data_IF_714801944951
#
_entry.id   IF_714801944951
#
_cell.length_a   1.000
_cell.length_b   1.000
_cell.length_c   1.000
_cell.angle_alpha   90.00
_cell.angle_beta   90.00
_cell.angle_gamma   90.00
#
_symmetry.space_group_name_H-M   'P 1'
#
loop_
_entity.id
_entity.type
_entity.pdbx_description
1 polymer ?
#
# COMPACT_ATOMS: atom_id res chain seq x y z
N UNK A 1 -11.79 -93.66 51.43
CA UNK A 1 -12.74 -92.95 52.68
C UNK A 1 -12.01 -91.41 51.94
N UNK A 2 -13.10 -89.99 51.56
CA UNK A 2 -12.40 -89.60 50.71
C UNK A 2 -12.14 -87.98 51.31
N UNK A 3 -11.39 -87.01 50.48
CA UNK A 3 -10.30 -86.64 51.40
C UNK A 3 -11.62 -85.02 51.60
N UNK A 4 -10.77 -84.14 52.62
CA UNK A 4 -11.76 -83.00 53.29
C UNK A 4 -11.02 -82.30 53.05
N UNK A 5 -12.25 -80.95 52.62
CA UNK A 5 -12.30 -79.51 52.88
C UNK A 5 -10.92 -78.83 52.33
N UNK A 6 -11.02 -78.08 51.27
CA UNK A 6 -10.81 -76.56 51.37
C UNK A 6 -12.56 -76.01 50.50
N UNK A 7 -12.85 -74.98 51.27
CA UNK A 7 -14.07 -74.15 50.85
C UNK A 7 -13.18 -72.85 50.15
N UNK A 8 -14.09 -72.32 49.25
CA UNK A 8 -14.33 -70.43 49.25
C UNK A 8 -13.47 -69.87 49.07
N UNK A 9 -13.10 -69.44 47.97
CA UNK A 9 -13.86 -68.30 47.62
C UNK A 9 -13.16 -67.19 46.33
N UNK A 10 -13.49 -66.90 44.92
CA UNK A 10 -12.66 -66.58 44.27
C UNK A 10 -13.51 -64.80 44.56
N UNK A 11 -12.89 -63.96 43.99
CA UNK A 11 -12.77 -63.36 42.45
C UNK A 11 -12.10 -63.53 41.57
N UNK A 12 -11.69 -64.38 40.37
CA UNK A 12 -12.05 -63.39 39.35
C UNK A 12 -11.75 -62.01 38.88
N UNK A 13 -10.46 -62.23 38.23
CA UNK A 13 -10.20 -60.55 37.70
C UNK A 13 -9.53 -61.36 36.10
N UNK A 14 -10.30 -61.83 35.11
CA UNK A 14 -9.97 -61.60 33.66
C UNK A 14 -10.70 -60.17 33.59
N UNK A 15 -9.32 -59.76 33.75
CA UNK A 15 -9.66 -58.25 32.65
C UNK A 15 -8.85 -58.72 31.32
N UNK A 16 -10.25 -58.83 30.63
CA UNK A 16 -10.07 -59.01 28.98
C UNK A 16 -9.04 -57.72 28.55
N UNK A 17 -8.52 -58.28 28.13
CA UNK A 17 -7.36 -57.58 26.91
C UNK A 17 -8.11 -57.24 25.68
N UNK A 18 -8.67 -55.84 25.87
CA UNK A 18 -9.81 -55.57 24.82
C UNK A 18 -8.38 -55.11 23.85
N UNK A 19 -8.34 -56.23 23.07
CA UNK A 19 -7.68 -56.24 21.32
C UNK A 19 -7.88 -54.75 21.10
N UNK A 20 -7.14 -53.71 21.17
CA UNK A 20 -7.43 -52.68 20.43
C UNK A 20 -7.15 -52.81 19.34
N UNK A 21 -7.92 -52.82 18.04
CA UNK A 21 -7.97 -53.48 16.52
C UNK A 21 -7.11 -51.89 16.60
N UNK A 22 -5.69 -52.03 15.39
CA UNK A 22 -5.39 -51.01 15.03
C UNK A 22 -5.63 -50.88 13.88
N UNK A 23 -6.27 -48.91 14.25
CA UNK A 23 -6.93 -48.07 13.60
C UNK A 23 -6.03 -48.15 11.95
N UNK A 24 -6.28 -48.97 11.09
CA UNK A 24 -5.76 -48.55 9.65
C UNK A 24 -5.56 -46.99 9.54
N UNK A 25 -4.36 -46.82 8.89
CA UNK A 25 -4.37 -45.26 8.84
C UNK A 25 -4.83 -45.37 7.24
N UNK A 26 -6.06 -44.53 6.94
CA UNK A 26 -6.52 -44.40 6.02
C UNK A 26 -5.44 -44.36 4.79
N UNK A 27 -4.94 -45.02 4.05
CA UNK A 27 -3.73 -44.63 2.79
C UNK A 27 -4.22 -43.63 2.02
N UNK A 28 -4.64 -42.66 1.90
CA UNK A 28 -4.77 -41.99 0.88
C UNK A 28 -4.52 -42.20 -0.59
N UNK A 29 -5.39 -42.86 -1.60
CA UNK A 29 -4.91 -43.64 -2.34
C UNK A 29 -3.94 -42.16 -3.42
N UNK A 30 -3.48 -42.92 -4.50
CA UNK A 30 -2.65 -41.93 -5.21
C UNK A 30 -3.54 -40.58 -6.13
N UNK A 31 -5.29 -41.24 -6.34
CA UNK A 31 -5.81 -40.51 -7.34
C UNK A 31 -6.58 -39.48 -6.27
N UNK A 32 -6.46 -39.29 -5.12
CA UNK A 32 -6.70 -38.38 -3.82
C UNK A 32 -5.84 -37.74 -4.09
N UNK A 33 -4.64 -37.66 -3.83
CA UNK A 33 -3.63 -36.73 -3.99
C UNK A 33 -3.33 -36.05 -5.31
N UNK A 34 -3.83 -36.53 -6.53
CA UNK A 34 -3.64 -36.02 -7.73
C UNK A 34 -4.70 -34.85 -8.04
N UNK A 35 -6.36 -35.34 -7.26
CA UNK A 35 -7.14 -34.24 -7.02
C UNK A 35 -6.75 -32.97 -5.99
N UNK A 36 -6.41 -32.88 -5.05
CA UNK A 36 -5.66 -32.33 -4.02
C UNK A 36 -4.56 -31.54 -4.99
N UNK A 37 -3.48 -31.71 -5.74
CA UNK A 37 -2.71 -31.26 -6.53
C UNK A 37 -4.22 -30.24 -7.77
N UNK A 38 -4.81 -30.68 -8.08
CA UNK A 38 -5.86 -29.98 -9.29
C UNK A 38 -6.76 -28.85 -8.39
N UNK A 39 -7.16 -28.93 -6.99
CA UNK A 39 -7.88 -28.14 -6.52
C UNK A 39 -6.91 -26.67 -6.23
N UNK A 40 -5.69 -27.46 -5.65
CA UNK A 40 -4.59 -26.03 -5.72
C UNK A 40 -4.03 -25.30 -6.54
N UNK A 41 -3.81 -26.41 -7.67
CA UNK A 41 -3.57 -25.61 -8.77
C UNK A 41 -4.60 -24.66 -9.02
N UNK A 42 -5.90 -25.12 -9.24
CA UNK A 42 -7.44 -23.95 -9.48
C UNK A 42 -7.27 -22.54 -8.44
N UNK A 43 -7.14 -23.17 -7.44
CA UNK A 43 -7.24 -21.97 -6.47
C UNK A 43 -6.01 -21.18 -6.56
N UNK A 44 -4.56 -21.46 -6.91
CA UNK A 44 -3.94 -20.41 -7.90
C UNK A 44 -4.45 -19.69 -8.34
N UNK A 45 -4.65 -20.45 -9.80
CA UNK A 45 -4.88 -20.05 -11.04
C UNK A 45 -6.09 -18.39 -10.52
N UNK A 46 -7.00 -18.48 -9.72
CA UNK A 46 -8.11 -17.58 -9.60
C UNK A 46 -7.50 -16.68 -8.43
N UNK A 47 -6.46 -16.97 -7.64
CA UNK A 47 -5.48 -16.02 -7.02
C UNK A 47 -5.00 -14.85 -8.06
N UNK A 48 -4.34 -15.65 -9.48
CA UNK A 48 -3.48 -14.89 -10.09
C UNK A 48 -3.98 -13.56 -11.23
N UNK A 49 -5.70 -14.23 -11.48
CA UNK A 49 -6.44 -13.29 -11.64
C UNK A 49 -6.66 -12.40 -10.54
N UNK A 50 -7.13 -12.27 -9.69
CA UNK A 50 -7.34 -11.54 -8.67
C UNK A 50 -6.41 -10.32 -8.99
N UNK A 51 -4.84 -11.12 -8.46
CA UNK A 51 -3.61 -10.32 -8.57
C UNK A 51 -3.60 -9.25 -9.61
N UNK A 52 -3.67 -9.70 -11.16
CA UNK A 52 -3.55 -8.98 -12.01
C UNK A 52 -4.69 -7.77 -11.80
N UNK A 53 -6.00 -8.07 -11.38
CA UNK A 53 -7.13 -7.07 -11.48
C UNK A 53 -6.88 -6.06 -10.37
N UNK A 54 -6.33 -6.32 -8.70
CA UNK A 54 -5.68 -5.79 -8.65
C UNK A 54 -4.48 -4.92 -8.58
N UNK A 55 -3.76 -5.66 -9.22
CA UNK A 55 -2.46 -4.92 -9.82
C UNK A 55 -2.81 -3.54 -10.79
N UNK A 56 -3.25 -3.93 -11.69
CA UNK A 56 -4.18 -2.97 -12.92
C UNK A 56 -4.75 -2.21 -12.02
N UNK A 57 -5.68 -2.04 -10.86
CA UNK A 57 -6.37 -1.21 -10.55
C UNK A 57 -5.09 -0.29 -9.62
N UNK A 58 -4.56 -0.58 -9.43
CA UNK A 58 -3.41 0.26 -8.30
C UNK A 58 -2.70 1.02 -9.16
N UNK A 59 -2.46 0.59 -10.24
CA UNK A 59 -1.42 1.10 -11.28
C UNK A 59 -2.59 2.59 -12.06
N UNK A 60 -3.48 2.33 -12.04
CA UNK A 60 -4.83 3.30 -12.56
C UNK A 60 -4.97 4.29 -11.40
N UNK A 61 -4.85 3.83 -10.20
CA UNK A 61 -5.11 4.59 -9.07
C UNK A 61 -3.69 5.69 -8.90
N UNK A 62 -2.35 5.08 -9.30
CA UNK A 62 -1.46 5.95 -9.58
C UNK A 62 -1.30 6.76 -10.78
N UNK A 63 -1.44 6.26 -11.63
CA UNK A 63 -1.94 7.27 -12.87
C UNK A 63 -2.88 8.28 -12.61
N UNK A 64 -3.64 7.83 -11.80
CA UNK A 64 -4.87 9.21 -11.97
C UNK A 64 -4.68 9.99 -10.46
N UNK A 65 -3.41 9.87 -9.98
CA UNK A 65 -2.51 10.81 -8.73
C UNK A 65 -1.82 11.15 -9.67
N UNK A 66 -0.98 11.00 -10.37
CA UNK A 66 -0.03 11.68 -10.97
C UNK A 66 -0.63 12.53 -11.97
N UNK A 67 -1.86 12.13 -12.73
CA UNK A 67 -2.15 12.93 -13.75
C UNK A 67 -3.27 13.99 -12.95
N UNK A 68 -3.74 14.04 -11.72
CA UNK A 68 -4.18 14.90 -10.64
C UNK A 68 -3.34 16.07 -10.55
N UNK A 69 -2.17 15.59 -9.90
CA UNK A 69 -1.05 16.45 -9.44
C UNK A 69 -0.24 17.34 -10.56
N UNK A 70 -0.42 16.41 -11.81
CA UNK A 70 0.18 17.43 -13.16
C UNK A 70 -0.60 18.44 -13.58
N UNK A 71 -2.19 18.18 -13.73
CA UNK A 71 -3.42 18.79 -14.04
C UNK A 71 -3.32 19.94 -13.40
N UNK A 72 -3.02 19.84 -11.63
CA UNK A 72 -2.75 21.07 -10.32
C UNK A 72 -1.81 21.62 -10.29
N UNK A 73 -0.65 21.19 -10.93
CA UNK A 73 0.69 21.81 -11.83
C UNK A 73 0.18 22.84 -12.82
N UNK A 74 -0.49 22.28 -13.79
CA UNK A 74 -0.47 23.29 -14.89
C UNK A 74 -1.91 24.30 -14.33
N UNK A 75 -2.51 24.06 -13.98
CA UNK A 75 -3.94 24.99 -13.50
C UNK A 75 -2.92 26.27 -12.50
N UNK A 76 -2.04 25.83 -11.64
CA UNK A 76 -1.60 26.82 -10.71
C UNK A 76 -0.38 27.44 -11.65
N UNK A 77 0.73 26.74 -12.47
CA UNK A 77 1.25 27.49 -13.32
C UNK A 77 0.56 28.48 -14.16
N UNK A 78 -0.69 28.25 -14.81
CA UNK A 78 -1.29 29.33 -16.03
C UNK A 78 -1.92 30.18 -15.19
N UNK A 79 -2.21 30.38 -13.79
CA UNK A 79 -2.99 30.99 -13.08
C UNK A 79 -1.91 32.24 -12.53
N UNK A 80 -0.28 31.62 -12.15
CA UNK A 80 0.27 32.27 -12.08
C UNK A 80 0.89 33.44 -13.11
N UNK A 81 1.07 32.72 -14.46
CA UNK A 81 1.52 33.65 -15.44
C UNK A 81 0.24 34.12 -15.86
N UNK A 82 -1.14 34.39 -15.89
CA UNK A 82 -2.17 34.96 -16.24
C UNK A 82 -2.12 36.08 -15.56
N UNK A 83 -1.78 35.96 -13.98
CA UNK A 83 -1.79 36.96 -13.31
C UNK A 83 -0.47 38.18 -13.64
N UNK A 84 0.78 37.42 -13.94
CA UNK A 84 1.91 37.56 -14.25
C UNK A 84 1.57 38.94 -15.09
N UNK A 85 1.04 37.94 -16.58
CA UNK A 85 0.63 38.94 -18.03
C UNK A 85 -0.20 39.80 -17.67
N UNK A 86 -1.39 40.11 -16.50
CA UNK A 86 -1.93 40.97 -16.21
C UNK A 86 -1.06 42.24 -15.84
N UNK A 87 -0.27 41.90 -14.54
CA UNK A 87 1.10 42.77 -13.84
C UNK A 87 1.42 43.71 -15.08
N UNK A 88 1.62 42.86 -16.30
CA UNK A 88 2.72 43.17 -17.09
C UNK A 88 2.36 43.86 -17.88
N UNK A 89 0.80 43.94 -18.33
CA UNK A 89 -0.09 45.03 -19.64
C UNK A 89 -0.63 45.95 -18.17
N UNK A 90 -0.38 46.38 -16.91
CA UNK A 90 -0.47 47.36 -16.50
C UNK A 90 0.38 48.37 -16.49
N UNK A 91 0.40 49.79 -16.92
CA UNK A 91 1.43 50.09 -17.55
C UNK A 91 1.95 51.24 -15.83
N UNK A 92 0.97 51.26 -15.06
CA UNK A 92 1.34 51.77 -13.56
C UNK A 92 2.22 50.55 -12.78
N UNK A 93 2.05 49.38 -12.81
CA UNK A 93 3.01 48.30 -12.55
C UNK A 93 3.85 48.14 -12.85
N UNK A 94 3.95 48.49 -14.11
CA UNK A 94 5.51 48.51 -15.09
C UNK A 94 6.29 49.61 -15.04
N UNK A 95 6.17 50.82 -14.33
CA UNK A 95 6.38 51.54 -14.23
C UNK A 95 6.70 51.79 -12.86
N UNK A 96 6.08 51.30 -11.94
CA UNK A 96 6.49 51.30 -10.47
C UNK A 96 7.58 49.75 -10.17
N UNK A 97 7.53 49.17 -11.07
CA UNK A 97 8.12 47.78 -11.28
C UNK A 97 9.89 47.99 -11.64
N UNK A 98 9.78 49.06 -12.60
CA UNK A 98 10.89 49.54 -13.37
C UNK A 98 11.70 50.73 -12.41
N UNK A 99 10.38 51.51 -11.57
CA UNK A 99 11.28 52.58 -10.47
C UNK A 99 12.43 51.29 -9.14
N UNK A 100 11.48 50.26 -9.05
CA UNK A 100 12.04 49.86 -7.94
C UNK A 100 13.33 48.80 -8.72
N UNK A 101 13.46 48.49 -9.37
CA UNK A 101 14.46 47.56 -10.09
C UNK A 101 15.64 48.14 -10.81
N UNK A 102 15.00 49.32 -11.48
CA UNK A 102 16.07 49.83 -12.33
C UNK A 102 16.25 50.95 -11.70
N UNK A 103 16.08 51.89 -10.61
CA UNK A 103 16.19 52.86 -10.15
C UNK A 103 15.98 54.63 -10.56
N UNK A 104 14.88 54.21 -12.15
CA UNK A 104 14.30 54.92 -12.63
C UNK A 104 13.57 56.02 -12.18
N UNK A 105 13.09 56.78 -12.70
CA UNK A 105 12.70 58.49 -11.76
C UNK A 105 11.61 58.78 -12.43
N UNK A 106 10.54 59.38 -12.32
CA UNK A 106 9.55 60.62 -13.13
C UNK A 106 10.26 62.13 -12.90
N UNK A 107 9.71 62.65 -13.66
CA UNK A 107 10.30 63.97 -14.08
C UNK A 107 10.53 64.91 -12.98
N UNK A 108 9.98 64.63 -12.15
CA UNK A 108 9.94 65.45 -10.71
C UNK A 108 10.33 64.79 -9.72
N UNK A 109 11.14 63.69 -10.05
CA UNK A 109 12.07 62.43 -8.78
C UNK A 109 13.05 63.28 -8.75
N UNK A 110 13.79 62.61 -7.84
CA UNK A 110 15.71 62.72 -7.72
C UNK A 110 15.85 61.68 -6.95
N UNK A 111 17.00 60.51 -7.28
CA UNK A 111 17.81 59.70 -6.46
C UNK A 111 19.09 59.82 -6.29
N UNK A 112 19.03 59.46 -4.96
CA UNK A 112 20.30 59.95 -4.18
C UNK A 112 20.64 58.12 -3.95
N UNK A 113 22.10 57.93 -3.99
CA UNK A 113 23.14 57.10 -3.49
C UNK A 113 23.40 57.48 -2.39
N UNK A 114 22.95 56.34 -1.52
CA UNK A 114 23.42 56.75 -0.15
C UNK A 114 25.21 56.10 0.14
N UNK A 115 26.13 56.73 0.48
CA UNK A 115 27.70 55.95 0.86
C UNK A 115 27.03 54.27 1.89
N UNK A 116 27.89 53.63 0.72
CA UNK A 116 28.08 52.21 1.73
C UNK A 116 28.82 52.58 2.83
N UNK A 117 28.71 52.15 3.88
CA UNK A 117 29.13 52.82 5.43
C UNK A 117 29.99 51.89 5.53
N UNK A 118 31.42 52.49 5.11
CA UNK A 118 33.03 52.07 4.92
C UNK A 118 32.67 51.50 6.95
N UNK A 119 32.34 50.37 7.32
CA UNK A 119 32.52 49.72 8.32
C UNK A 119 33.79 49.11 8.76
N UNK A 120 34.98 50.34 9.33
CA UNK A 120 36.30 49.78 9.81
C UNK A 120 35.70 49.05 10.97
#
# INVERSE_FOLDING_TARGET
>A
MAENKKKNQAPASKHTKTQAKPKKKKQYTPFLKFICFLVIGASAYLLLEVFKEVYTTINLKKQLAEVQDKYQQVQDENSYLTTEKEKLEDPDYVASYARGTYLLTKDDEQVFYLPESSSN
#
